data_IF_097488782711
#
_entry.id   IF_097488782711
#
_cell.length_a   1.000
_cell.length_b   1.000
_cell.length_c   1.000
_cell.angle_alpha   90.00
_cell.angle_beta   90.00
_cell.angle_gamma   90.00
#
_symmetry.space_group_name_H-M   'P 1'
#
loop_
_entity.id
_entity.type
_entity.pdbx_description
1 polymer ?
#
# COMPACT_ATOMS: atom_id res chain seq x y z
N UNK A 1 15.14 13.92 55.53
CA UNK A 1 15.16 12.90 54.41
C UNK A 1 16.16 11.60 55.21
N UNK A 2 16.02 10.90 55.45
CA UNK A 2 16.92 9.59 56.46
C UNK A 2 17.84 9.61 55.16
N UNK A 3 19.38 9.23 55.41
CA UNK A 3 20.39 8.97 54.84
C UNK A 3 19.96 7.54 53.87
N UNK A 4 19.50 6.91 54.46
CA UNK A 4 19.28 5.35 53.97
C UNK A 4 18.45 5.70 52.76
N UNK A 5 17.50 6.57 52.23
CA UNK A 5 16.62 7.05 51.23
C UNK A 5 17.66 7.80 50.11
N UNK A 6 18.72 8.68 50.33
CA UNK A 6 19.50 9.24 49.83
C UNK A 6 20.08 8.49 49.11
N UNK A 7 20.74 7.06 50.04
CA UNK A 7 21.85 6.00 48.86
C UNK A 7 20.60 5.46 48.01
N UNK A 8 19.61 5.18 48.65
CA UNK A 8 18.67 4.81 47.58
C UNK A 8 18.27 5.27 46.14
N UNK A 9 18.11 6.56 46.40
CA UNK A 9 17.81 7.15 45.14
C UNK A 9 19.00 7.42 44.19
N UNK A 10 20.39 7.48 44.93
CA UNK A 10 21.72 7.57 44.58
C UNK A 10 21.61 6.08 43.61
N UNK A 11 21.20 5.20 44.11
CA UNK A 11 21.58 3.72 43.28
C UNK A 11 20.40 3.86 42.28
N UNK A 12 19.53 4.21 42.60
CA UNK A 12 18.16 4.17 41.89
C UNK A 12 18.95 5.18 40.45
N UNK A 13 18.91 6.31 40.70
CA UNK A 13 20.02 7.43 39.47
C UNK A 13 21.04 6.23 38.96
N UNK A 14 21.87 5.88 39.53
CA UNK A 14 23.17 5.55 38.69
C UNK A 14 22.24 3.74 37.62
N UNK A 15 21.62 3.28 38.29
CA UNK A 15 20.87 2.36 37.40
C UNK A 15 20.18 2.72 36.14
N UNK A 16 19.85 3.79 36.18
CA UNK A 16 18.89 4.23 35.22
C UNK A 16 19.92 4.83 34.17
N UNK A 17 20.97 5.53 34.60
CA UNK A 17 22.36 5.85 33.65
C UNK A 17 23.10 4.67 32.73
N UNK A 18 23.08 3.16 33.91
CA UNK A 18 23.99 1.95 33.20
C UNK A 18 22.71 1.38 32.00
N UNK A 19 21.53 1.96 32.25
CA UNK A 19 20.17 1.50 30.97
C UNK A 19 20.35 2.09 29.90
N UNK A 20 20.80 3.40 29.83
CA UNK A 20 20.72 4.45 28.56
C UNK A 20 22.07 4.49 27.93
N UNK A 21 23.16 3.61 28.83
CA UNK A 21 24.42 3.33 27.81
C UNK A 21 24.41 2.14 26.83
N UNK A 22 23.79 1.69 26.05
CA UNK A 22 23.33 0.77 25.36
C UNK A 22 23.36 1.02 24.03
N UNK A 23 24.18 1.37 23.43
CA UNK A 23 23.75 1.95 22.35
C UNK A 23 23.51 0.66 20.91
N UNK A 24 22.47 0.08 20.82
CA UNK A 24 21.74 -0.95 19.96
C UNK A 24 22.33 -0.75 18.99
N UNK A 25 23.40 -1.58 18.63
CA UNK A 25 23.20 -1.69 16.67
C UNK A 25 22.29 -3.36 16.19
N UNK A 26 21.87 -2.51 14.69
CA UNK A 26 21.31 -3.90 14.12
C UNK A 26 22.00 -4.21 13.04
N UNK A 27 21.45 -5.42 12.24
CA UNK A 27 21.69 -5.59 10.86
C UNK A 27 20.70 -5.20 10.03
N UNK A 28 21.30 -4.97 8.70
CA UNK A 28 20.82 -4.97 6.97
C UNK A 28 21.47 -5.98 6.74
N UNK A 29 20.54 -7.25 6.50
CA UNK A 29 20.51 -8.49 5.46
C UNK A 29 19.29 -8.33 4.33
N UNK A 30 19.75 -9.12 3.47
CA UNK A 30 19.11 -8.84 2.11
C UNK A 30 19.87 -10.18 1.34
N UNK A 31 19.07 -10.13 0.08
CA UNK A 31 19.20 -10.60 -1.12
C UNK A 31 19.49 -9.80 -2.51
N UNK A 32 20.58 -9.90 -3.07
CA UNK A 32 20.75 -9.23 -4.09
C UNK A 32 20.88 -10.27 -5.32
N UNK A 33 19.63 -10.41 -6.61
CA UNK A 33 19.16 -11.35 -7.56
C UNK A 33 19.36 -10.07 -8.73
N UNK A 34 18.96 -10.76 -9.92
CA UNK A 34 18.94 -10.58 -10.86
C UNK A 34 17.54 -10.18 -11.47
N UNK A 35 17.29 -8.92 -11.66
CA UNK A 35 15.89 -8.53 -11.88
C UNK A 35 14.37 -9.97 -13.02
N UNK A 36 15.58 -10.30 -14.32
CA UNK A 36 14.53 -10.86 -15.21
C UNK A 36 14.95 -12.82 -15.35
N UNK A 37 16.31 -12.60 -14.12
CA UNK A 37 16.10 -14.03 -13.99
C UNK A 37 16.34 -14.65 -12.87
N UNK A 38 15.64 -14.01 -11.84
CA UNK A 38 15.63 -13.98 -10.42
C UNK A 38 16.92 -14.91 -9.58
N UNK A 39 17.81 -15.38 -10.80
CA UNK A 39 18.90 -15.89 -9.75
C UNK A 39 19.91 -14.91 -9.12
N UNK A 40 20.23 -15.48 -7.48
CA UNK A 40 21.22 -14.42 -6.93
C UNK A 40 22.20 -14.39 -7.41
N UNK A 41 22.76 -13.04 -7.07
CA UNK A 41 23.97 -12.35 -7.95
C UNK A 41 24.97 -12.40 -6.93
N UNK A 42 25.98 -12.98 -6.94
CA UNK A 42 27.17 -13.96 -6.10
C UNK A 42 28.35 -11.95 -5.95
N UNK A 43 29.03 -11.96 -4.99
CA UNK A 43 29.97 -10.89 -4.68
C UNK A 43 29.47 -9.28 -5.42
N UNK A 44 28.29 -9.15 -5.21
CA UNK A 44 27.71 -7.70 -5.06
C UNK A 44 27.74 -6.80 -4.20
N UNK A 45 28.39 -5.87 -4.77
CA UNK A 45 28.89 -4.98 -3.72
C UNK A 45 27.70 -4.18 -2.84
N UNK A 46 27.21 -3.88 -1.88
CA UNK A 46 26.12 -3.21 -1.19
C UNK A 46 26.62 -2.60 -0.01
N UNK A 47 26.05 -1.28 0.23
CA UNK A 47 26.52 -0.46 0.37
C UNK A 47 25.30 0.71 1.46
N UNK A 48 25.83 1.28 2.40
CA UNK A 48 24.61 2.09 3.26
C UNK A 48 25.26 3.68 2.25
N UNK A 49 24.07 3.93 1.39
CA UNK A 49 24.58 5.31 0.84
C UNK A 49 25.06 6.36 1.58
N UNK A 50 25.84 6.96 1.08
CA UNK A 50 26.80 8.04 1.07
C UNK A 50 27.91 7.87 2.34
N UNK A 51 27.94 6.56 2.78
CA UNK A 51 28.61 5.84 4.01
C UNK A 51 29.71 5.05 3.34
N UNK A 52 31.46 4.29 4.32
CA UNK A 52 31.46 3.28 4.27
C UNK A 52 31.26 1.97 4.52
N UNK A 53 30.16 2.03 4.78
CA UNK A 53 29.71 0.63 5.82
C UNK A 53 28.80 0.23 4.59
N UNK A 54 29.53 -1.06 4.34
CA UNK A 54 28.62 -2.33 3.48
C UNK A 54 29.24 -3.70 3.44
N UNK A 55 28.62 -4.41 2.72
CA UNK A 55 28.96 -5.84 2.78
C UNK A 55 29.20 -6.38 1.04
N UNK A 56 29.77 -7.51 0.95
CA UNK A 56 29.40 -7.86 -0.30
C UNK A 56 28.91 -9.75 -0.26
N UNK A 57 28.01 -9.71 -1.33
CA UNK A 57 27.30 -10.77 -0.95
C UNK A 57 28.12 -11.99 -1.49
N UNK A 58 27.40 -13.20 -0.74
CA UNK A 58 27.88 -14.40 -0.66
C UNK A 58 27.69 -15.36 -1.77
N UNK A 59 28.21 -16.44 -2.13
CA UNK A 59 27.49 -17.36 -3.18
C UNK A 59 25.94 -17.51 -3.74
N UNK A 60 24.99 -17.16 -2.91
CA UNK A 60 23.44 -17.46 -2.38
C UNK A 60 22.96 -15.94 -2.79
N UNK A 61 24.05 -14.96 -2.82
CA UNK A 61 23.61 -13.66 -3.19
C UNK A 61 23.15 -12.73 -2.27
N UNK A 62 23.43 -13.05 -0.65
CA UNK A 62 22.81 -12.62 0.37
C UNK A 62 24.10 -11.84 1.01
N UNK A 63 23.48 -10.85 2.05
CA UNK A 63 24.59 -9.84 2.49
C UNK A 63 24.40 -9.78 3.73
N UNK A 64 25.22 -9.12 4.78
CA UNK A 64 24.75 -8.69 6.01
C UNK A 64 25.50 -7.52 6.40
N UNK A 65 24.88 -6.36 6.31
CA UNK A 65 25.85 -5.29 7.23
C UNK A 65 25.36 -5.46 8.41
N UNK A 66 26.28 -4.89 9.41
CA UNK A 66 26.56 -5.20 11.01
C UNK A 66 26.40 -3.88 11.47
N UNK A 67 26.27 -3.61 12.99
CA UNK A 67 26.73 -2.56 13.42
C UNK A 67 26.27 -1.24 13.20
N UNK A 68 24.41 -1.67 12.79
CA UNK A 68 24.81 -0.19 12.21
C UNK A 68 23.59 0.70 13.51
N UNK A 69 23.78 1.55 13.50
CA UNK A 69 22.50 2.31 14.77
C UNK A 69 21.39 2.59 14.39
N UNK A 70 20.22 2.61 15.34
CA UNK A 70 19.09 3.05 14.63
C UNK A 70 19.25 4.53 14.31
N UNK A 71 18.26 4.41 12.51
CA UNK A 71 18.36 5.31 12.23
C UNK A 71 17.77 4.84 10.10
N UNK A 72 17.98 5.87 9.46
CA UNK A 72 17.47 5.59 8.12
C UNK A 72 18.52 6.20 6.93
N UNK A 73 18.21 4.81 6.14
CA UNK A 73 19.12 4.75 5.29
C UNK A 73 18.30 4.41 3.95
N UNK A 74 19.42 4.43 2.66
CA UNK A 74 19.05 3.66 1.53
C UNK A 74 20.67 2.97 1.22
N UNK A 75 20.65 1.90 0.73
CA UNK A 75 21.52 1.16 0.40
C UNK A 75 21.51 1.18 -1.10
N UNK A 76 22.92 0.98 -1.50
CA UNK A 76 23.10 1.26 -2.84
C UNK A 76 23.74 -0.16 -3.09
N UNK A 77 23.10 -0.85 -4.30
CA UNK A 77 24.62 -1.78 -4.73
C UNK A 77 24.41 -2.00 -6.31
N UNK A 78 25.81 -2.34 -6.25
CA UNK A 78 26.23 -2.24 -7.57
C UNK A 78 27.11 -3.66 -7.76
N UNK A 79 27.15 -4.30 -9.08
CA UNK A 79 27.63 -5.01 -9.57
C UNK A 79 27.93 -5.31 -11.32
N UNK A 80 29.45 -5.78 -11.78
CA UNK A 80 29.95 -5.88 -12.90
C UNK A 80 28.67 -6.34 -13.89
N UNK A 81 28.70 -5.49 -14.91
CA UNK A 81 27.33 -6.09 -15.81
C UNK A 81 25.88 -5.29 -15.75
N UNK A 82 26.00 -5.07 -14.56
CA UNK A 82 24.58 -4.42 -13.65
C UNK A 82 24.36 -3.26 -13.77
N UNK A 83 23.15 -2.29 -13.76
CA UNK A 83 23.11 -0.83 -13.42
C UNK A 83 22.90 -0.94 -12.13
N UNK A 84 23.53 0.47 -11.49
CA UNK A 84 24.08 0.48 -10.11
C UNK A 84 22.43 0.74 -9.65
N UNK A 85 22.06 0.66 -8.16
CA UNK A 85 20.47 0.18 -7.91
C UNK A 85 20.72 0.89 -6.45
N UNK A 86 19.68 2.19 -6.27
CA UNK A 86 19.45 2.89 -5.14
C UNK A 86 18.51 2.53 -4.35
N UNK A 87 18.11 2.35 -3.23
CA UNK A 87 16.58 1.72 -2.43
C UNK A 87 16.04 2.90 -2.07
N UNK A 88 14.78 3.43 -1.99
CA UNK A 88 14.20 4.08 -1.17
C UNK A 88 14.55 4.02 0.09
N UNK A 89 14.29 4.88 0.78
CA UNK A 89 14.33 5.16 2.24
C UNK A 89 13.98 4.48 2.76
N UNK A 90 14.15 3.50 3.98
CA UNK A 90 13.84 3.10 4.83
C UNK A 90 14.46 2.96 6.44
N UNK A 91 13.42 2.93 7.30
CA UNK A 91 13.93 3.01 8.93
C UNK A 91 14.61 1.00 9.39
N UNK A 92 15.58 2.00 9.95
CA UNK A 92 16.14 0.83 10.67
C UNK A 92 15.63 0.90 12.06
N UNK A 93 14.89 0.95 13.05
CA UNK A 93 14.39 0.91 14.17
C UNK A 93 14.93 -0.09 15.40
N UNK A 94 14.57 -0.77 16.12
CA UNK A 94 14.55 -1.53 16.96
C UNK A 94 14.70 -2.79 16.68
N UNK A 95 15.05 -3.46 15.40
CA UNK A 95 15.41 -5.16 14.66
C UNK A 95 16.09 -5.34 13.61
N UNK A 96 16.82 -6.16 13.35
CA UNK A 96 17.35 -6.27 12.41
C UNK A 96 16.13 -6.22 10.67
N UNK A 97 16.66 -5.71 10.07
CA UNK A 97 15.77 -5.66 8.73
C UNK A 97 16.45 -6.83 7.69
N UNK A 98 15.27 -7.41 6.49
CA UNK A 98 15.53 -7.82 5.23
C UNK A 98 15.21 -6.80 3.99
N UNK A 99 15.88 -6.90 3.63
CA UNK A 99 15.79 -6.06 2.26
C UNK A 99 15.97 -6.78 0.99
N UNK A 100 15.65 -7.41 -0.03
CA UNK A 100 15.55 -7.93 -1.20
C UNK A 100 16.00 -6.70 -2.38
N UNK A 101 17.38 -6.75 -3.53
CA UNK A 101 17.27 -6.28 -4.16
C UNK A 101 17.38 -6.74 -5.56
N UNK A 102 16.85 -5.83 -6.19
CA UNK A 102 16.94 -6.59 -7.78
C UNK A 102 17.87 -5.82 -8.74
N UNK A 103 18.56 -6.63 -9.31
CA UNK A 103 19.18 -5.45 -10.08
C UNK A 103 19.36 -5.50 -11.52
N UNK A 104 19.34 -5.00 -12.85
CA UNK A 104 19.22 -4.92 -14.06
C UNK A 104 20.40 -5.02 -14.66
N UNK A 105 20.54 -6.06 -15.53
CA UNK A 105 22.02 -6.06 -16.79
C UNK A 105 22.01 -4.37 -17.12
N UNK A 106 22.95 -3.95 -17.15
CA UNK A 106 23.36 -3.02 -18.31
C UNK A 106 23.98 -3.82 -19.47
N UNK A 107 23.61 -2.80 -20.55
CA UNK A 107 23.94 -3.25 -22.06
C UNK A 107 25.58 -2.89 -22.00
N UNK A 108 26.63 -3.78 -22.02
CA UNK A 108 28.01 -3.11 -21.85
C UNK A 108 28.63 -1.81 -22.22
N UNK A 109 28.81 -1.19 -21.01
CA UNK A 109 29.86 -0.15 -21.20
C UNK A 109 30.02 0.50 -19.87
N UNK A 110 31.45 0.29 -19.57
CA UNK A 110 31.92 0.53 -17.94
C UNK A 110 32.47 2.20 -17.77
N UNK A 111 31.14 2.96 -18.04
CA UNK A 111 31.83 4.06 -17.82
C UNK A 111 31.05 5.03 -16.14
N UNK A 112 32.08 5.40 -15.38
CA UNK A 112 31.47 5.86 -14.12
C UNK A 112 30.05 6.72 -13.73
N UNK A 113 29.07 6.01 -13.48
CA UNK A 113 27.75 6.72 -13.51
C UNK A 113 27.96 6.79 -11.90
N UNK A 114 27.89 8.25 -12.45
CA UNK A 114 27.07 9.17 -10.98
C UNK A 114 25.72 8.67 -10.30
N UNK A 115 25.75 7.96 -9.67
CA UNK A 115 24.23 7.43 -9.05
C UNK A 115 23.79 8.17 -8.27
N UNK A 116 22.52 9.41 -8.88
CA UNK A 116 22.11 10.42 -8.48
C UNK A 116 21.21 9.70 -7.71
N UNK A 117 20.55 9.61 -6.45
CA UNK A 117 19.20 9.22 -5.28
C UNK A 117 17.98 10.02 -5.40
N UNK A 118 17.70 10.21 -6.67
CA UNK A 118 16.14 10.87 -7.19
C UNK A 118 15.33 10.19 -6.68
N UNK A 119 14.04 10.75 -5.66
CA UNK A 119 12.48 9.98 -6.06
C UNK A 119 12.20 9.59 -7.38
N UNK A 120 12.48 10.34 -8.75
CA UNK A 120 11.99 10.50 -9.61
C UNK A 120 12.79 9.11 -10.47
N UNK A 121 12.46 8.03 -10.92
CA UNK A 121 13.00 7.00 -11.28
C UNK A 121 12.07 7.41 -12.87
N UNK A 122 13.38 6.92 -14.08
CA UNK A 122 12.84 6.82 -15.78
C UNK A 122 13.04 5.43 -15.44
N UNK A 123 11.92 5.15 -16.03
CA UNK A 123 11.61 3.84 -16.74
C UNK A 123 11.69 3.74 -18.37
N UNK A 124 12.05 2.97 -19.07
CA UNK A 124 11.73 3.22 -20.44
C UNK A 124 10.28 2.51 -20.60
N UNK A 125 9.27 2.14 -19.87
CA UNK A 125 8.03 2.36 -20.14
C UNK A 125 7.31 3.44 -19.42
N UNK A 126 8.38 4.08 -18.45
CA UNK A 126 7.52 5.49 -17.84
C UNK A 126 8.53 6.43 -17.44
N UNK A 127 9.00 6.79 -18.78
CA UNK A 127 10.14 7.92 -18.71
C UNK A 127 9.63 9.39 -17.88
N UNK A 128 8.38 9.32 -18.07
CA UNK A 128 8.28 10.96 -17.59
C UNK A 128 6.61 10.69 -16.38
N UNK A 129 7.16 11.04 -15.20
CA UNK A 129 5.64 10.71 -14.12
C UNK A 129 5.82 9.74 -13.03
N UNK A 130 7.07 9.13 -13.12
CA UNK A 130 7.19 8.13 -12.14
C UNK A 130 8.22 8.74 -10.63
N UNK A 131 7.17 8.71 -9.74
CA UNK A 131 7.61 9.13 -8.62
C UNK A 131 7.72 7.85 -7.46
N UNK A 132 9.06 7.42 -6.90
CA UNK A 132 9.03 6.44 -6.03
C UNK A 132 8.76 7.14 -4.56
N UNK A 133 8.08 6.34 -3.77
CA UNK A 133 7.80 7.35 -2.49
C UNK A 133 7.92 6.21 -1.66
N UNK A 134 8.90 6.40 -0.61
CA UNK A 134 9.55 5.48 0.31
C UNK A 134 8.63 5.44 1.63
N UNK A 135 8.57 4.49 3.09
CA UNK A 135 8.13 4.35 4.07
C UNK A 135 8.15 5.68 4.65
N UNK A 136 9.22 6.10 4.41
CA UNK A 136 9.79 7.39 5.58
C UNK A 136 9.05 8.42 5.10
N UNK A 137 9.27 8.95 3.52
CA UNK A 137 8.27 9.84 3.16
C UNK A 137 6.58 9.53 3.68
N UNK A 138 6.50 8.36 4.05
CA UNK A 138 5.04 8.53 4.50
C UNK A 138 4.67 8.78 5.58
N UNK A 139 5.82 8.00 6.27
CA UNK A 139 5.93 8.24 7.55
C UNK A 139 6.13 9.92 8.20
N UNK A 140 7.21 10.52 7.68
CA UNK A 140 7.65 12.07 8.28
C UNK A 140 6.39 13.10 7.41
N UNK A 141 5.97 12.76 6.47
CA UNK A 141 4.56 14.10 5.73
C UNK A 141 4.06 14.72 6.59
N UNK A 142 4.65 15.43 6.91
CA UNK A 142 3.56 16.65 7.59
C UNK A 142 1.92 17.12 7.41
N UNK A 143 1.13 16.26 8.13
CA UNK A 143 -0.39 16.14 8.14
C UNK A 143 -1.05 15.39 7.31
N UNK A 144 0.11 14.18 7.03
CA UNK A 144 0.19 12.90 6.26
C UNK A 144 -0.70 11.56 7.25
N UNK A 145 -0.41 11.55 8.41
CA UNK A 145 -0.90 11.16 9.78
C UNK A 145 -0.63 9.06 8.98
N UNK A 146 0.32 9.17 8.32
CA UNK A 146 0.79 7.91 7.66
C UNK A 146 -0.19 7.02 6.83
N UNK A 147 -0.70 7.69 5.94
CA UNK A 147 -1.74 7.73 5.24
C UNK A 147 -1.32 8.20 3.49
N UNK A 148 -1.11 6.99 2.78
CA UNK A 148 -0.59 7.68 1.61
C UNK A 148 -1.09 8.37 0.75
N UNK A 149 -2.65 8.43 0.48
CA UNK A 149 -3.13 9.80 -0.13
C UNK A 149 -3.30 10.77 0.19
N UNK A 150 -3.17 10.99 1.80
CA UNK A 150 -2.11 12.38 2.30
C UNK A 150 -1.60 13.29 1.34
N UNK A 151 -0.27 11.77 1.59
CA UNK A 151 1.16 12.24 0.81
C UNK A 151 1.08 12.50 -0.33
N UNK A 152 0.29 11.82 -1.29
CA UNK A 152 0.37 12.14 -2.69
C UNK A 152 -0.82 13.09 -2.98
N UNK A 153 -1.83 13.88 -2.23
CA UNK A 153 -2.42 15.09 -2.51
C UNK A 153 -1.25 16.18 -2.03
N UNK A 154 -0.40 16.10 -1.79
CA UNK A 154 1.26 17.26 -1.23
C UNK A 154 1.98 17.40 -2.62
N UNK A 155 1.59 16.23 -3.51
CA UNK A 155 2.17 16.64 -5.00
C UNK A 155 1.96 17.64 -5.58
N UNK A 156 2.64 18.31 -6.60
CA UNK A 156 1.84 18.96 -7.95
C UNK A 156 1.19 18.34 -9.02
N UNK A 157 -0.11 18.95 -9.34
CA UNK A 157 -1.30 17.96 -10.50
C UNK A 157 -2.19 17.06 -9.99
N UNK A 158 -1.89 16.96 -8.04
CA UNK A 158 -2.70 16.18 -7.49
C UNK A 158 -3.60 17.56 -6.67
N UNK A 159 -5.08 17.20 -6.49
CA UNK A 159 -5.68 17.78 -5.97
C UNK A 159 -6.51 17.18 -4.75
N UNK A 160 -6.57 18.39 -3.29
CA UNK A 160 -6.88 17.77 -2.05
C UNK A 160 -8.74 17.69 -2.26
N UNK A 161 -9.15 16.53 -2.06
CA UNK A 161 -10.76 17.01 -1.92
C UNK A 161 -10.91 17.70 -0.59
N UNK A 162 -12.51 17.72 -0.45
CA UNK A 162 -13.14 18.47 0.63
C UNK A 162 -12.83 17.65 2.10
N UNK A 163 -12.62 18.40 3.26
CA UNK A 163 -12.25 17.92 4.29
C UNK A 163 -13.19 16.53 4.73
N UNK A 164 -12.37 15.25 5.83
CA UNK A 164 -12.70 14.32 5.70
C UNK A 164 -13.12 12.88 4.12
N UNK A 165 -12.23 13.82 3.22
CA UNK A 165 -12.32 12.62 1.94
C UNK A 165 -11.03 12.61 1.63
N UNK A 166 -10.31 11.25 1.19
CA UNK A 166 -8.71 11.17 0.48
C UNK A 166 -8.54 10.59 -0.87
N UNK A 167 -9.87 11.02 -1.39
CA UNK A 167 -9.77 11.02 -2.62
C UNK A 167 -8.66 11.94 -3.53
N UNK A 168 -8.26 10.73 -4.49
CA UNK A 168 -6.99 11.50 -4.82
C UNK A 168 -7.87 12.34 -6.73
N UNK A 169 -7.59 13.12 -7.21
CA UNK A 169 -7.72 13.99 -8.01
C UNK A 169 -6.27 14.31 -9.17
N UNK A 170 -6.10 13.44 -9.77
CA UNK A 170 -4.47 13.71 -10.23
C UNK A 170 -4.88 14.30 -11.72
N UNK A 171 -4.11 15.08 -12.08
CA UNK A 171 -4.41 16.28 -13.50
C UNK A 171 -5.73 16.67 -13.74
N UNK A 172 -6.13 17.08 -13.09
CA UNK A 172 -7.94 17.36 -13.73
C UNK A 172 -8.81 15.77 -13.65
N UNK A 173 -8.34 15.03 -13.59
CA UNK A 173 -9.27 13.13 -13.21
C UNK A 173 -9.56 13.27 -12.40
N UNK A 174 -10.68 12.28 -12.14
CA UNK A 174 -11.30 11.72 -11.26
C UNK A 174 -11.52 11.30 -10.62
N UNK A 175 -11.63 10.32 -8.93
CA UNK A 175 -11.24 9.45 -8.43
C UNK A 175 -11.22 8.29 -8.72
N UNK A 176 -12.38 7.87 -9.69
CA UNK A 176 -12.31 6.23 -10.19
C UNK A 176 -11.91 5.93 -11.42
N UNK A 177 -10.52 7.10 -11.97
CA UNK A 177 -9.91 6.93 -13.07
C UNK A 177 -8.32 6.46 -12.65
N UNK A 178 -8.54 6.44 -11.42
CA UNK A 178 -7.03 6.01 -10.81
C UNK A 178 -7.53 4.48 -10.69
N UNK A 179 -6.10 3.53 -10.55
CA UNK A 179 -5.82 2.47 -10.04
C UNK A 179 -4.75 2.30 -8.96
N UNK A 180 -5.36 1.11 -8.02
CA UNK A 180 -4.49 0.89 -7.38
C UNK A 180 -4.29 -0.47 -7.12
N UNK A 181 -2.82 -0.80 -7.41
CA UNK A 181 -2.01 -2.04 -7.03
C UNK A 181 -1.38 -2.50 -6.14
N UNK A 182 -1.79 -3.46 -5.40
CA UNK A 182 -0.77 -4.13 -3.97
C UNK A 182 0.23 -5.53 -4.41
N UNK A 183 1.72 -5.22 -4.44
CA UNK A 183 2.43 -6.26 -5.09
C UNK A 183 1.68 -7.15 -6.93
N UNK A 184 0.87 -6.83 -7.60
CA UNK A 184 0.59 -6.68 -8.45
C UNK A 184 -0.83 -6.96 -8.48
N UNK A 185 -1.54 -7.31 -7.05
CA UNK A 185 -2.96 -7.54 -7.54
C UNK A 185 -3.72 -6.25 -7.13
N UNK A 186 -4.43 -6.22 -7.97
CA UNK A 186 -5.60 -5.26 -8.60
C UNK A 186 -6.35 -4.72 -6.89
N UNK A 187 -6.68 -3.42 -6.64
CA UNK A 187 -7.68 -3.30 -5.48
C UNK A 187 -8.25 -2.29 -5.69
N UNK A 188 -9.93 -2.74 -5.61
CA UNK A 188 -10.87 -1.62 -5.64
C UNK A 188 -10.79 0.08 -5.08
N UNK A 189 -9.90 0.37 -3.60
CA UNK A 189 -9.73 1.33 -3.35
C UNK A 189 -8.91 1.40 -2.75
N UNK A 190 -7.85 1.97 -1.62
CA UNK A 190 -7.18 2.39 -0.24
C UNK A 190 -7.52 3.04 0.61
N UNK A 191 -8.58 3.31 0.78
CA UNK A 191 -9.20 4.07 1.48
C UNK A 191 -10.77 3.36 2.64
N UNK A 192 -10.71 3.58 3.70
CA UNK A 192 -11.46 3.27 4.71
C UNK A 192 -13.11 3.83 3.93
N UNK A 193 -14.21 3.90 4.13
CA UNK A 193 -16.25 4.39 3.71
C UNK A 193 -15.90 4.67 2.53
N UNK A 194 -15.22 4.24 1.49
CA UNK A 194 -14.98 4.40 0.02
C UNK A 194 -16.99 4.27 -0.88
N UNK A 195 -16.42 5.22 -1.30
CA UNK A 195 -18.28 5.61 -1.88
C UNK A 195 -18.45 5.25 -3.65
N UNK A 196 -19.17 4.42 -3.83
CA UNK A 196 -18.97 4.07 -5.52
C UNK A 196 -18.65 4.88 -6.48
N UNK A 197 -17.40 4.54 -7.16
CA UNK A 197 -17.11 5.37 -8.21
C UNK A 197 -15.98 6.91 -7.43
N UNK A 198 -15.55 6.21 -6.42
CA UNK A 198 -14.16 7.17 -5.68
C UNK A 198 -13.53 6.80 -4.39
N UNK A 199 -12.42 7.05 -4.50
CA UNK A 199 -11.43 6.10 -3.62
C UNK A 199 -11.52 6.02 -1.82
N UNK A 200 -12.58 7.32 -1.52
CA UNK A 200 -13.47 7.92 -0.20
C UNK A 200 -13.21 8.51 0.77
N UNK A 201 -13.09 7.66 1.49
CA UNK A 201 -13.02 7.88 3.51
C UNK A 201 -11.38 8.80 4.02
N UNK A 202 -11.40 9.25 4.85
CA UNK A 202 -10.49 9.84 5.65
C UNK A 202 -9.34 9.18 6.21
N UNK A 203 -9.34 7.86 5.94
CA UNK A 203 -7.92 6.70 6.72
C UNK A 203 -7.89 5.82 5.46
N UNK A 204 -6.29 5.72 5.46
CA UNK A 204 -6.18 4.63 4.63
C UNK A 204 -5.82 3.32 5.18
N UNK A 205 -6.18 2.15 3.98
CA UNK A 205 -6.80 0.78 4.40
C UNK A 205 -5.91 0.12 4.49
N UNK A 206 -4.71 0.36 4.16
CA UNK A 206 -3.17 -0.57 3.51
C UNK A 206 -2.34 0.13 5.00
N UNK A 207 -2.08 -1.20 5.68
CA UNK A 207 -1.32 -0.37 6.75
C UNK A 207 0.40 -0.54 6.15
N UNK A 208 0.51 0.79 6.58
CA UNK A 208 1.82 1.63 6.30
C UNK A 208 3.38 0.48 6.40
N UNK A 209 2.75 0.73 7.53
CA UNK A 209 4.25 -0.62 8.35
C UNK A 209 4.30 -1.77 7.19
N UNK A 210 3.74 -2.38 6.25
CA UNK A 210 3.56 -3.40 5.53
C UNK A 210 4.32 -2.79 4.03
N UNK A 211 4.44 -1.59 3.67
CA UNK A 211 5.38 -0.43 2.38
C UNK A 211 6.31 -0.72 2.42
N UNK A 212 6.75 -0.83 1.76
CA UNK A 212 8.49 -1.21 1.29
C UNK A 212 8.14 0.79 0.24
N UNK A 213 7.85 0.46 -0.45
CA UNK A 213 7.66 1.56 -1.50
C UNK A 213 6.66 1.89 -2.47
N UNK A 214 6.07 2.80 -2.72
CA UNK A 214 4.79 3.13 -3.59
C UNK A 214 5.51 3.78 -4.77
N UNK A 215 5.33 3.16 -6.29
CA UNK A 215 5.21 3.71 -7.51
C UNK A 215 4.24 4.67 -7.72
N UNK A 216 4.30 5.61 -7.55
CA UNK A 216 2.95 6.83 -8.18
C UNK A 216 3.55 6.98 -9.30
N UNK A 217 2.48 6.84 -10.65
CA UNK A 217 2.45 7.43 -11.93
C UNK A 217 0.97 7.83 -12.06
N UNK A 218 1.88 9.45 -12.06
CA UNK A 218 0.57 10.55 -12.63
C UNK A 218 0.98 11.11 -13.90
N UNK A 219 1.29 10.77 -14.95
CA UNK A 219 1.36 10.73 -16.64
C UNK A 219 1.19 9.82 -17.63
N UNK A 220 2.46 8.91 -17.44
CA UNK A 220 2.83 7.77 -18.32
C UNK A 220 2.94 6.80 -17.69
N UNK A 221 1.79 5.53 -17.50
CA UNK A 221 1.73 4.53 -16.54
C UNK A 221 2.12 3.43 -18.22
N UNK A 222 2.48 1.95 -17.44
CA UNK A 222 3.45 0.93 -18.46
C UNK A 222 1.82 0.34 -19.09
N UNK A 223 1.83 -0.26 -20.38
CA UNK A 223 0.96 -0.84 -20.85
C UNK A 223 0.30 -1.57 -20.16
N UNK A 224 0.85 -2.20 -19.38
CA UNK A 224 0.53 -3.69 -18.40
C UNK A 224 -0.56 -2.75 -17.18
N UNK A 225 -0.50 -1.57 -17.15
CA UNK A 225 -1.79 -0.96 -15.88
C UNK A 225 -2.82 -0.55 -16.83
N UNK A 226 -3.48 -1.12 -17.60
CA UNK A 226 -4.23 -0.65 -18.65
C UNK A 226 -5.74 -0.80 -17.78
N UNK A 227 -6.63 0.05 -18.41
CA UNK A 227 -7.95 0.77 -17.94
C UNK A 227 -7.55 1.59 -17.11
N UNK A 228 -6.92 2.79 -17.34
CA UNK A 228 -6.46 3.69 -16.17
C UNK A 228 -6.35 5.15 -16.81
N UNK A 229 -6.71 6.48 -16.70
CA UNK A 229 -7.33 7.30 -17.23
C UNK A 229 -6.14 8.53 -16.33
N UNK A 230 -6.25 8.58 -15.25
CA UNK A 230 -5.52 10.01 -14.46
C UNK A 230 -4.38 9.14 -13.58
N UNK A 231 -4.31 7.91 -12.73
CA UNK A 231 -2.81 7.57 -11.78
C UNK A 231 -3.19 6.45 -12.09
N UNK A 232 -1.82 5.61 -11.48
CA UNK A 232 -1.35 4.61 -10.78
C UNK A 232 -0.88 4.56 -9.94
N UNK A 233 -1.15 3.84 -8.86
CA UNK A 233 -0.03 3.73 -7.46
C UNK A 233 0.12 2.28 -7.37
N UNK A 234 1.25 2.17 -7.38
CA UNK A 234 1.66 0.74 -7.10
C UNK A 234 2.54 0.39 -6.48
N UNK A 235 2.27 -0.05 -5.31
CA UNK A 235 3.18 -1.00 -3.81
C UNK A 235 3.32 -1.63 -3.33
N UNK A 236 4.50 -1.97 -3.28
CA UNK A 236 5.36 -2.87 -3.07
C UNK A 236 5.38 -2.91 -1.71
N UNK A 237 4.74 -4.51 -1.09
CA UNK A 237 4.76 -4.68 0.28
C UNK A 237 6.41 -4.87 0.48
N UNK A 238 7.04 -5.02 2.10
CA UNK A 238 7.70 -5.81 2.35
C UNK A 238 7.52 -7.44 2.62
N UNK A 239 8.48 -8.01 2.54
CA UNK A 239 8.45 -9.73 3.13
C UNK A 239 8.88 -10.03 3.93
N UNK A 240 8.23 -10.97 5.15
CA UNK A 240 8.38 -11.05 6.22
C UNK A 240 9.36 -11.92 6.44
N UNK A 241 10.09 -11.32 7.44
CA UNK A 241 11.55 -11.67 7.89
C UNK A 241 11.82 -13.33 7.65
N UNK A 242 12.70 -13.42 7.15
CA UNK A 242 13.12 -15.05 6.78
C UNK A 242 14.05 -15.75 8.30
N UNK A 243 14.27 -14.68 9.09
CA UNK A 243 15.32 -15.39 9.70
C UNK A 243 14.62 -15.29 11.61
N UNK A 244 13.51 -14.32 11.86
CA UNK A 244 12.87 -14.32 13.23
C UNK A 244 11.60 -13.56 13.24
N UNK A 245 10.90 -14.15 14.19
CA UNK A 245 9.53 -13.66 14.59
C UNK A 245 9.78 -12.31 15.16
N UNK A 246 8.57 -11.21 14.48
CA UNK A 246 8.76 -10.01 15.14
C UNK A 246 7.27 -9.27 15.80
N UNK A 247 6.86 -9.07 16.43
CA UNK A 247 5.88 -8.60 16.84
C UNK A 247 5.85 -7.24 17.05
N UNK A 248 4.51 -6.52 16.65
CA UNK A 248 4.45 -5.08 16.52
C UNK A 248 3.26 -4.30 16.95
N UNK A 249 3.09 -3.57 18.48
CA UNK A 249 2.03 -2.66 18.67
C UNK A 249 2.40 -1.39 18.07
N UNK A 250 0.59 -0.92 17.80
CA UNK A 250 0.86 0.34 17.22
C UNK A 250 -0.21 1.34 18.16
N UNK A 251 -0.24 2.42 18.85
CA UNK A 251 -1.05 3.26 19.06
C UNK A 251 -0.80 4.67 18.02
N UNK A 252 -1.97 4.44 17.29
CA UNK A 252 -1.82 5.70 16.25
C UNK A 252 -2.77 7.06 16.85
N UNK A 253 -2.99 7.91 15.75
CA UNK A 253 -3.75 9.31 16.46
C UNK A 253 -5.51 9.07 16.10
N UNK A 254 -5.66 7.77 15.42
CA UNK A 254 -6.97 7.47 15.00
C UNK A 254 -7.23 6.14 15.32
N UNK A 255 -6.42 4.98 15.59
CA UNK A 255 -6.72 3.81 15.63
C UNK A 255 -5.37 2.51 16.45
N UNK A 256 -5.64 1.40 16.91
CA UNK A 256 -4.57 0.61 17.83
C UNK A 256 -4.59 -0.39 16.68
N UNK A 257 -3.37 -0.73 16.47
CA UNK A 257 -2.91 -1.85 15.77
C UNK A 257 -1.56 -2.80 16.15
N UNK A 258 -2.04 -4.16 15.80
CA UNK A 258 -1.06 -5.27 16.08
C UNK A 258 -0.37 -5.89 14.54
N UNK A 259 0.48 -6.22 14.73
CA UNK A 259 1.28 -6.71 13.60
C UNK A 259 2.07 -7.66 13.72
N UNK A 260 1.95 -9.03 12.93
CA UNK A 260 3.43 -9.79 13.17
C UNK A 260 3.87 -10.54 11.69
N UNK A 261 5.32 -10.28 11.88
CA UNK A 261 5.93 -11.35 10.40
C UNK A 261 6.88 -11.78 10.82
N UNK A 262 7.26 -12.39 10.28
CA UNK A 262 7.98 -13.62 10.80
C UNK A 262 8.41 -15.02 9.17
N UNK A 263 9.43 -16.08 9.52
CA UNK A 263 9.09 -17.41 9.34
C UNK A 263 8.00 -18.11 9.08
N UNK A 264 7.57 -19.02 8.03
CA UNK A 264 7.07 -19.90 8.46
C UNK A 264 7.58 -21.18 7.97
N UNK A 265 8.91 -21.45 8.10
CA UNK A 265 9.92 -22.35 7.70
C UNK A 265 10.75 -21.70 7.01
N UNK A 266 11.94 -22.70 5.93
CA UNK A 266 12.82 -22.23 5.47
C UNK A 266 12.45 -21.01 4.05
N UNK A 267 11.07 -21.75 3.61
CA UNK A 267 11.45 -21.37 1.91
C UNK A 267 9.91 -20.39 2.27
N UNK A 268 9.27 -19.87 3.34
CA UNK A 268 7.90 -19.53 3.40
C UNK A 268 8.07 -17.99 4.44
N UNK A 269 7.74 -17.12 4.24
CA UNK A 269 7.59 -15.61 5.21
C UNK A 269 6.19 -15.37 5.09
N UNK A 270 5.96 -14.94 6.09
CA UNK A 270 4.38 -14.41 6.28
C UNK A 270 4.45 -12.93 7.19
N UNK A 271 3.60 -12.08 7.00
CA UNK A 271 3.18 -10.70 7.52
C UNK A 271 1.77 -11.27 7.37
N UNK A 272 1.13 -10.12 8.85
CA UNK A 272 -0.36 -10.10 9.29
C UNK A 272 -0.22 -9.14 10.17
N UNK A 273 -1.63 -8.37 9.80
CA UNK A 273 -1.73 -7.10 10.88
C UNK A 273 -3.51 -6.92 10.67
N UNK A 274 -3.80 -6.59 12.38
CA UNK A 274 -5.35 -5.81 12.36
C UNK A 274 -4.85 -4.81 12.94
N UNK A 275 -6.10 -3.60 12.72
CA UNK A 275 -6.33 -2.76 13.31
C UNK A 275 -7.78 -2.41 13.57
N UNK A 276 -8.23 -1.34 14.49
CA UNK A 276 -9.08 -0.83 15.12
C UNK A 276 -8.99 -0.03 15.09
N UNK A 277 -10.37 1.24 14.61
CA UNK A 277 -10.14 2.64 15.22
C UNK A 277 -10.84 2.98 16.50
N UNK A 278 -10.20 3.87 17.11
CA UNK A 278 -11.10 4.64 18.05
C UNK A 278 -11.69 6.23 17.85
N UNK A 279 -11.80 5.88 16.24
CA UNK A 279 -12.40 7.73 15.63
C UNK A 279 -13.69 8.59 16.48
N UNK A 280 -14.48 7.14 16.58
CA UNK A 280 -15.72 7.37 17.11
C UNK A 280 -15.80 7.91 18.91
N UNK A 281 -14.77 7.61 19.34
CA UNK A 281 -14.47 8.72 20.52
C UNK A 281 -14.20 10.13 20.65
N UNK A 282 -13.28 10.11 19.63
CA UNK A 282 -12.78 11.43 19.36
C UNK A 282 -13.79 12.32 18.59
N UNK A 283 -14.33 11.33 17.41
CA UNK A 283 -15.47 12.33 16.85
C UNK A 283 -17.15 13.00 18.17
N UNK A 284 -17.08 11.90 18.79
CA UNK A 284 -17.84 12.38 19.82
C UNK A 284 -17.48 13.34 21.10
N UNK A 285 -15.98 13.44 21.57
CA UNK A 285 -15.63 14.28 22.09
C UNK A 285 -15.77 15.68 21.67
N UNK A 286 -15.67 15.68 20.48
CA UNK A 286 -15.27 17.31 19.71
C UNK A 286 -16.63 17.31 19.07
N UNK A 287 -17.63 16.97 19.48
CA UNK A 287 -19.06 17.09 18.56
C UNK A 287 -19.21 17.14 17.34
N UNK A 288 -18.36 15.93 16.71
CA UNK A 288 -19.00 15.76 15.67
C UNK A 288 -20.63 14.82 15.62
N UNK A 289 -21.33 15.47 14.29
CA UNK A 289 -22.60 14.95 14.05
C UNK A 289 -22.61 12.82 13.51
N UNK A 290 -21.11 12.50 13.15
CA UNK A 290 -20.91 11.12 13.17
C UNK A 290 -20.31 10.32 13.63
N UNK A 291 -20.02 8.94 13.88
CA UNK A 291 -19.23 8.07 15.18
C UNK A 291 -18.52 7.18 13.67
N UNK A 292 -17.94 7.58 13.09
CA UNK A 292 -17.15 6.19 12.40
C UNK A 292 -15.77 5.20 12.96
N UNK A 293 -16.39 4.14 12.86
CA UNK A 293 -15.68 3.36 13.05
C UNK A 293 -14.86 2.33 11.98
N UNK A 294 -13.71 1.12 12.09
CA UNK A 294 -13.09 0.45 11.04
C UNK A 294 -12.37 -0.22 12.07
N UNK A 295 -12.68 -1.69 11.66
CA UNK A 295 -11.48 -2.88 11.57
C UNK A 295 -11.21 -3.25 10.17
N UNK A 296 -9.90 -3.24 10.01
CA UNK A 296 -9.31 -3.86 8.42
C UNK A 296 -8.24 -4.87 9.25
N UNK A 297 -8.02 -6.27 8.22
CA UNK A 297 -6.94 -7.18 8.13
C UNK A 297 -5.97 -6.87 6.76
N UNK A 298 -5.05 -7.16 7.13
CA UNK A 298 -4.33 -7.02 5.92
C UNK A 298 -2.92 -8.61 5.88
N UNK A 299 -2.55 -9.17 5.18
CA UNK A 299 -1.53 -10.59 5.36
C UNK A 299 -1.16 -10.07 3.91
N UNK A 300 0.18 -10.63 3.98
CA UNK A 300 0.99 -11.71 3.16
C UNK A 300 1.83 -12.63 3.23
N UNK A 301 1.55 -13.49 2.38
CA UNK A 301 2.56 -14.86 2.50
C UNK A 301 3.33 -15.28 1.09
N UNK A 302 4.76 -15.60 1.49
CA UNK A 302 5.18 -15.82 -0.01
C UNK A 302 6.56 -16.65 0.50
N UNK A 303 5.84 -17.64 -0.60
CA UNK A 303 6.73 -18.96 -0.73
C UNK A 303 7.65 -18.92 -1.76
N UNK A 304 8.78 -19.85 -1.66
CA UNK A 304 9.82 -19.80 -2.43
C UNK A 304 9.85 -21.45 -2.44
N UNK A 305 9.32 -21.69 -3.91
CA UNK A 305 9.59 -23.36 -3.78
C UNK A 305 11.15 -23.90 -4.26
N UNK A 306 11.65 -23.25 -5.31
CA UNK A 306 12.98 -23.24 -5.31
C UNK A 306 13.23 -21.98 -5.69
N UNK A 307 14.50 -21.35 -6.35
CA UNK A 307 14.85 -20.07 -6.88
C UNK A 307 14.06 -19.41 -8.09
N UNK A 308 13.35 -20.22 -8.83
CA UNK A 308 12.82 -20.07 -10.21
C UNK A 308 11.73 -19.70 -9.95
N UNK A 309 10.81 -20.18 -8.92
CA UNK A 309 9.05 -20.05 -8.41
C UNK A 309 9.30 -19.59 -7.01
N UNK A 310 8.26 -18.30 -7.28
CA UNK A 310 7.59 -17.81 -6.39
C UNK A 310 6.21 -17.88 -6.17
N UNK A 311 5.57 -17.82 -4.87
CA UNK A 311 3.84 -18.08 -5.43
C UNK A 311 4.06 -16.56 -3.60
N UNK A 312 2.66 -15.90 -3.88
CA UNK A 312 2.88 -14.76 -3.01
C UNK A 312 1.44 -14.74 -2.94
N UNK A 313 0.53 -15.33 -1.54
CA UNK A 313 -0.56 -14.97 -1.91
C UNK A 313 -0.65 -13.60 -0.48
N UNK A 314 -1.86 -12.90 -0.81
CA UNK A 314 -2.28 -11.49 -0.13
C UNK A 314 -3.81 -11.11 0.39
N UNK A 315 -3.83 -10.79 1.36
CA UNK A 315 -5.02 -10.34 1.58
C UNK A 315 -5.32 -8.93 1.89
N UNK A 316 -6.36 -8.34 2.06
CA UNK A 316 -6.65 -7.32 2.26
C UNK A 316 -7.67 -6.89 2.33
N UNK A 317 -8.37 -6.60 4.18
CA UNK A 317 -10.06 -6.34 4.17
C UNK A 317 -10.15 -5.64 5.57
N UNK A 318 -11.64 -4.97 5.08
CA UNK A 318 -12.43 -3.92 6.52
C UNK A 318 -13.69 -4.58 6.47
N UNK A 319 -13.91 -3.70 7.42
CA UNK A 319 -15.57 -3.63 8.05
C UNK A 319 -15.90 -2.20 8.45
N UNK A 320 -16.49 -1.65 7.96
CA UNK A 320 -16.75 -0.38 8.33
C UNK A 320 -18.28 0.12 8.66
N UNK A 321 -18.09 0.91 9.63
CA UNK A 321 -19.45 1.30 10.57
C UNK A 321 -19.50 2.56 11.27
N UNK A 322 -20.43 3.26 10.93
CA UNK A 322 -20.74 5.01 10.37
C UNK A 322 -22.40 5.18 11.31
N UNK A 323 -22.30 5.57 12.12
CA UNK A 323 -23.74 5.69 13.35
C UNK A 323 -23.84 7.05 13.47
N UNK A 324 -24.74 7.76 13.60
CA UNK A 324 -25.36 9.07 13.56
C UNK A 324 -24.58 9.30 15.16
N UNK A 325 -24.54 10.46 15.24
CA UNK A 325 -24.70 11.20 16.91
C UNK A 325 -25.98 11.96 17.46
N UNK A 326 -26.79 11.20 17.33
CA UNK A 326 -28.06 11.70 17.62
C UNK A 326 -28.21 12.47 19.05
N UNK A 327 -27.33 12.42 20.01
CA UNK A 327 -27.40 12.26 21.38
C UNK A 327 -26.43 13.59 22.05
N UNK A 328 -25.73 13.81 20.45
CA UNK A 328 -24.68 15.34 20.85
C UNK A 328 -25.13 16.41 21.62
N UNK A 329 -24.44 17.53 22.47
CA UNK A 329 -24.75 18.12 23.31
C UNK A 329 -24.94 19.98 22.43
N UNK A 330 -24.25 19.69 21.71
CA UNK A 330 -24.13 20.46 20.62
C UNK A 330 -25.00 20.36 19.41
N UNK A 331 -26.84 21.02 19.02
CA UNK A 331 -27.30 20.57 18.06
C UNK A 331 -27.44 21.84 17.33
N UNK A 332 -26.66 22.95 16.82
CA UNK A 332 -26.81 23.98 15.70
C UNK A 332 -27.05 23.35 14.52
N UNK A 333 -27.92 24.49 13.98
CA UNK A 333 -28.58 24.31 12.59
C UNK A 333 -27.40 23.28 11.69
N UNK A 334 -26.59 23.58 12.21
CA UNK A 334 -25.22 22.91 10.38
C UNK A 334 -25.31 21.53 11.32
N UNK A 335 -25.24 20.87 12.43
CA UNK A 335 -25.18 19.76 12.59
C UNK A 335 -26.66 18.96 12.72
N UNK A 336 -27.67 19.58 13.17
CA UNK A 336 -28.95 19.16 12.45
C UNK A 336 -29.16 18.55 10.46
N UNK A 337 -28.88 19.93 10.12
CA UNK A 337 -28.51 20.11 8.77
C UNK A 337 -27.95 18.70 8.43
N UNK A 338 -26.66 18.54 9.16
CA UNK A 338 -25.73 17.33 8.83
C UNK A 338 -26.92 15.58 9.23
N UNK A 339 -27.54 15.78 10.35
CA UNK A 339 -27.89 14.68 10.50
C UNK A 339 -29.41 14.56 9.89
N UNK A 340 -29.95 15.97 9.34
CA UNK A 340 -31.03 15.27 8.48
C UNK A 340 -30.60 14.72 7.51
N UNK A 341 -29.60 14.60 6.24
CA UNK A 341 -29.47 14.03 5.22
C UNK A 341 -28.11 12.58 5.46
N UNK A 342 -27.01 12.62 6.70
CA UNK A 342 -26.85 11.51 6.45
C UNK A 342 -26.87 10.51 6.78
N UNK A 343 -27.10 9.53 6.08
CA UNK A 343 -27.51 7.82 6.46
C UNK A 343 -26.23 7.40 7.67
N UNK A 344 -26.61 6.23 7.76
CA UNK A 344 -25.71 4.94 9.00
C UNK A 344 -25.18 4.24 7.85
N UNK A 345 -23.74 4.34 7.84
CA UNK A 345 -23.14 3.42 6.81
C UNK A 345 -22.42 2.12 7.36
N UNK A 346 -22.86 1.21 6.58
CA UNK A 346 -21.67 0.22 6.57
C UNK A 346 -21.23 -0.19 5.73
N UNK A 347 -20.27 -0.93 5.97
CA UNK A 347 -19.29 -1.37 4.76
C UNK A 347 -18.73 -2.51 4.88
N UNK A 348 -18.40 -3.63 3.80
CA UNK A 348 -17.23 -4.30 4.03
C UNK A 348 -16.87 -4.84 2.97
N UNK A 349 -15.53 -4.17 2.83
CA UNK A 349 -14.69 -5.15 1.58
C UNK A 349 -13.49 -5.87 1.52
N UNK A 350 -13.21 -6.18 0.80
CA UNK A 350 -11.88 -7.43 0.68
C UNK A 350 -11.45 -7.60 -0.53
N UNK A 351 -10.39 -7.78 -0.13
CA UNK A 351 -9.31 -8.34 -1.83
C UNK A 351 -8.47 -9.43 -1.35
N UNK A 352 -8.55 -10.36 -1.96
CA UNK A 352 -7.66 -11.69 -1.62
C UNK A 352 -7.24 -12.13 -3.53
N UNK A 353 -5.59 -11.86 -3.33
CA UNK A 353 -5.26 -12.36 -4.34
C UNK A 353 -3.65 -12.91 -4.34
N UNK A 354 -3.43 -13.75 -5.24
CA UNK A 354 -2.09 -14.60 -5.50
C UNK A 354 -1.76 -14.37 -6.77
N UNK A 355 0.24 -14.25 -6.85
CA UNK A 355 0.93 -13.92 -7.97
C UNK A 355 2.09 -15.10 -7.81
N UNK A 356 1.76 -15.79 -8.98
CA UNK A 356 2.67 -16.62 -9.03
C UNK A 356 3.70 -16.23 -10.47
N UNK A 357 5.08 -16.30 -9.90
CA UNK A 357 6.33 -15.82 -10.69
C UNK A 357 6.97 -16.83 -11.16
N UNK A 358 7.29 -17.56 -12.52
CA UNK A 358 8.49 -18.30 -12.77
C UNK A 358 9.45 -17.89 -13.57
N UNK A 359 10.43 -17.74 -13.21
CA UNK A 359 11.58 -17.35 -13.69
C UNK A 359 12.56 -18.21 -14.60
N UNK A 360 12.54 -18.18 -16.20
CA UNK A 360 13.32 -18.90 -16.89
C UNK A 360 14.31 -18.36 -17.83
N UNK A 361 15.51 -18.81 -17.15
CA UNK A 361 16.69 -17.77 -17.69
C UNK A 361 16.94 -16.13 -17.67
N UNK A 362 16.66 -15.42 -18.36
CA UNK A 362 16.27 -14.14 -18.19
C UNK A 362 14.85 -13.68 -18.73
N UNK A 363 14.01 -14.37 -18.35
CA UNK A 363 12.70 -14.12 -18.91
C UNK A 363 11.80 -14.38 -17.88
N UNK A 364 10.73 -13.25 -17.59
CA UNK A 364 9.83 -13.18 -16.23
C UNK A 364 8.27 -13.89 -16.72
N UNK A 365 7.78 -14.94 -16.09
CA UNK A 365 6.05 -15.24 -16.42
C UNK A 365 5.82 -15.08 -15.05
N UNK A 366 4.92 -13.82 -15.31
CA UNK A 366 3.75 -13.49 -13.69
C UNK A 366 1.96 -13.84 -14.06
N UNK A 367 1.24 -14.73 -13.19
CA UNK A 367 0.13 -15.35 -13.47
C UNK A 367 -0.22 -14.58 -12.02
N UNK A 368 -1.18 -13.72 -12.23
CA UNK A 368 -1.80 -12.87 -11.37
C UNK A 368 -3.71 -13.38 -11.49
N UNK A 369 -4.01 -14.19 -10.46
CA UNK A 369 -5.53 -13.79 -9.84
C UNK A 369 -5.87 -13.23 -8.90
N UNK A 370 -7.06 -12.80 -8.71
CA UNK A 370 -7.62 -11.76 -7.66
C UNK A 370 -9.19 -12.42 -7.71
N UNK A 371 -9.56 -11.71 -6.38
CA UNK A 371 -11.14 -11.63 -6.39
C UNK A 371 -11.14 -10.43 -4.96
N UNK A 372 -12.04 -9.63 -5.39
CA UNK A 372 -12.60 -8.11 -4.60
C UNK A 372 -13.60 -7.93 -4.67
N UNK A 373 -14.22 -7.75 -3.47
CA UNK A 373 -15.78 -7.26 -3.41
C UNK A 373 -16.19 -6.60 -2.40
N UNK A 374 -16.69 -5.69 -2.40
CA UNK A 374 -17.55 -4.19 -2.17
C UNK A 374 -19.18 -4.62 -1.64
N UNK A 375 -19.69 -4.71 -0.10
CA UNK A 375 -20.90 -4.50 0.09
C UNK A 375 -20.92 -3.39 1.10
N UNK A 376 -21.94 -2.48 0.14
CA UNK A 376 -22.58 -1.07 0.87
C UNK A 376 -23.94 -1.71 1.63
N UNK A 377 -23.94 -0.89 2.89
CA UNK A 377 -25.23 -0.57 3.09
C UNK A 377 -25.58 0.74 3.50
N UNK A 378 -26.46 1.45 3.04
CA UNK A 378 -26.83 2.52 3.65
C UNK A 378 -28.75 2.72 4.16
N UNK A 379 -28.63 3.42 5.59
CA UNK A 379 -30.14 2.87 5.82
C UNK A 379 -30.06 4.85 6.60
N UNK A 380 -31.35 5.29 6.23
CA UNK A 380 -31.87 6.49 6.49
C UNK A 380 -33.38 6.35 7.41
N UNK A 381 -33.62 6.95 8.08
CA UNK A 381 -35.07 7.10 8.56
C UNK A 381 -35.08 8.87 8.73
N UNK A 382 -36.52 9.30 7.82
CA UNK A 382 -36.77 10.45 8.70
C UNK A 382 -36.85 10.97 10.22
N UNK A 383 -36.06 11.83 10.19
CA UNK A 383 -35.82 12.52 11.73
C UNK A 383 -35.17 11.76 12.61
N UNK A 384 -34.32 10.64 11.73
CA UNK A 384 -33.40 9.65 12.64
C UNK A 384 -34.55 8.56 13.78
N UNK A 385 -35.90 8.64 12.92
CA UNK A 385 -36.91 7.96 14.19
C UNK A 385 -36.67 6.41 13.59
N UNK A 386 -36.40 5.85 14.13
CA UNK A 386 -35.94 4.44 13.61
C UNK A 386 -37.11 3.66 14.37
N UNK A 387 -38.22 3.95 14.86
CA UNK A 387 -39.33 3.21 15.57
C UNK A 387 -40.42 2.76 15.33
N UNK A 388 -40.67 3.60 13.52
CA UNK A 388 -41.20 3.47 12.92
C UNK A 388 -40.93 2.91 11.46
N UNK A 389 -41.48 2.15 11.18
CA UNK A 389 -40.88 1.50 9.46
C UNK A 389 -41.21 2.65 8.72
N UNK A 390 -42.41 3.55 8.67
CA UNK A 390 -42.78 4.43 7.43
C UNK A 390 -42.30 5.73 7.65
N UNK A 391 -40.91 5.78 8.53
CA UNK A 391 -40.07 6.60 8.91
C UNK A 391 -39.20 6.29 7.49
N UNK A 392 -38.86 5.20 7.16
CA UNK A 392 -37.69 4.80 5.98
C UNK A 392 -37.72 5.98 5.12
N UNK A 393 -36.95 6.11 5.22
CA UNK A 393 -36.51 7.37 3.89
C UNK A 393 -35.48 6.64 2.57
N UNK A 394 -34.36 5.77 3.41
CA UNK A 394 -33.50 5.29 2.27
C UNK A 394 -32.93 3.62 3.19
N UNK A 395 -33.05 2.48 1.89
CA UNK A 395 -32.61 1.34 2.53
C UNK A 395 -31.75 1.28 0.80
N UNK A 396 -30.35 1.52 1.12
CA UNK A 396 -29.53 1.00 0.33
C UNK A 396 -28.77 -0.09 0.26
N UNK A 397 -28.69 -1.25 -0.73
CA UNK A 397 -27.81 -2.30 -0.59
C UNK A 397 -27.04 -2.61 -2.35
N UNK A 398 -25.62 -2.32 -1.91
CA UNK A 398 -25.21 -2.93 -3.20
C UNK A 398 -23.93 -4.01 -2.90
N UNK A 399 -23.37 -4.86 -3.85
CA UNK A 399 -22.38 -5.85 -3.91
C UNK A 399 -21.83 -5.17 -5.29
N UNK A 400 -20.41 -4.96 -5.27
CA UNK A 400 -19.33 -4.76 -6.63
C UNK A 400 -18.59 -5.96 -6.17
N UNK A 401 -18.72 -7.14 -7.32
CA UNK A 401 -18.05 -8.31 -7.13
C UNK A 401 -17.30 -7.74 -8.54
N UNK A 402 -15.12 -7.88 -8.29
CA UNK A 402 -14.56 -8.34 -9.16
C UNK A 402 -13.67 -9.42 -9.34
N UNK A 403 -13.70 -10.23 -10.34
CA UNK A 403 -12.65 -12.09 -10.35
C UNK A 403 -12.11 -10.90 -11.50
N UNK A 404 -10.46 -11.53 -11.59
CA UNK A 404 -9.44 -10.97 -12.46
C UNK A 404 -8.69 -12.16 -12.57
N UNK A 405 -8.09 -12.63 -13.57
CA UNK A 405 -7.10 -13.16 -14.42
C UNK A 405 -6.28 -12.10 -15.04
N UNK A 406 -5.26 -12.58 -14.75
CA UNK A 406 -3.90 -11.32 -15.28
C UNK A 406 -2.45 -12.13 -15.76
N UNK A 407 -1.88 -12.13 -16.73
CA UNK A 407 -0.10 -12.59 -17.12
C UNK A 407 0.27 -10.93 -17.29
N UNK A 408 1.27 -11.52 -16.80
CA UNK A 408 2.57 -10.57 -17.41
C UNK A 408 3.79 -10.95 -17.31
N UNK A 409 3.99 -10.92 -18.85
CA UNK A 409 5.52 -11.81 -19.11
C UNK A 409 6.80 -10.65 -19.93
N UNK A 410 7.77 -11.19 -19.78
CA UNK A 410 8.75 -9.98 -20.00
C UNK A 410 9.89 -11.30 -20.91
N UNK A 411 9.87 -10.77 -21.31
CA UNK A 411 11.08 -11.49 -22.73
C UNK A 411 12.38 -10.91 -22.76
N UNK A 412 13.42 -11.13 -22.41
CA UNK A 412 14.97 -10.57 -22.67
C UNK A 412 15.72 -10.48 -23.71
N UNK A 413 15.25 -10.08 -24.94
CA UNK A 413 16.28 -10.37 -26.10
C UNK A 413 17.87 -9.60 -26.41
N UNK A 414 18.44 -9.61 -26.73
CA UNK A 414 20.07 -9.30 -26.79
C UNK A 414 19.64 -7.75 -26.94
N UNK A 415 18.85 -6.67 -27.72
CA UNK A 415 18.80 -5.74 -27.54
C UNK A 415 17.46 -5.66 -27.34
N UNK A 416 16.26 -6.25 -27.16
CA UNK A 416 14.82 -5.42 -26.94
C UNK A 416 14.37 -6.50 -25.95
N UNK A 417 13.72 -5.72 -24.73
CA UNK A 417 12.91 -6.36 -23.83
C UNK A 417 11.41 -6.16 -24.89
N UNK A 418 10.75 -7.44 -24.60
CA UNK A 418 9.33 -7.43 -24.78
C UNK A 418 8.63 -7.93 -23.51
N UNK A 419 7.61 -6.92 -23.43
CA UNK A 419 6.61 -7.17 -22.20
C UNK A 419 5.08 -7.46 -22.52
N UNK A 420 4.64 -8.51 -22.58
CA UNK A 420 3.56 -9.11 -23.08
C UNK A 420 2.51 -9.93 -22.23
N UNK A 421 1.17 -9.51 -22.09
CA UNK A 421 0.29 -9.75 -21.16
C UNK A 421 -1.10 -9.57 -21.34
N UNK A 422 -1.76 -10.04 -20.52
CA UNK A 422 -3.33 -9.69 -21.26
C UNK A 422 -3.70 -9.94 -19.43
N UNK A 423 -5.18 -9.41 -19.72
CA UNK A 423 -5.79 -9.54 -18.66
C UNK A 423 -7.58 -9.99 -19.06
N UNK A 424 -8.45 -10.82 -18.05
CA UNK A 424 -9.61 -10.78 -18.17
C UNK A 424 -10.26 -10.80 -16.89
N UNK A 425 -11.64 -9.66 -16.93
CA UNK A 425 -12.47 -9.39 -15.62
C UNK A 425 -13.31 -9.83 -15.69
N UNK A 426 -14.38 -10.40 -15.08
CA UNK A 426 -15.85 -10.71 -14.76
C UNK A 426 -16.09 -9.65 -13.35
N UNK A 427 -16.74 -8.61 -13.91
CA UNK A 427 -16.96 -7.61 -12.83
C UNK A 427 -19.16 -8.15 -12.48
N UNK A 428 -19.27 -7.72 -11.24
CA UNK A 428 -20.76 -7.97 -11.08
C UNK A 428 -21.13 -6.79 -10.09
N UNK A 429 -22.15 -6.21 -10.36
CA UNK A 429 -22.46 -5.26 -10.07
C UNK A 429 -23.95 -5.68 -9.10
N UNK A 430 -24.89 -5.25 -8.20
CA UNK A 430 -26.01 -5.73 -7.55
C UNK A 430 -26.43 -4.55 -6.88
N UNK A 431 -27.95 -4.15 -6.96
CA UNK A 431 -27.86 -3.16 -6.27
C UNK A 431 -29.62 -2.92 -6.11
N UNK A 432 -29.78 -2.67 -4.61
CA UNK A 432 -31.47 -3.04 -4.26
C UNK A 432 -31.35 -1.69 -3.80
N UNK A 433 -32.11 -0.86 -3.81
CA UNK A 433 -32.22 1.08 -3.20
C UNK A 433 -33.88 0.89 -3.02
N UNK A 434 -34.26 1.69 -1.93
CA UNK A 434 -35.66 1.84 -1.28
C UNK A 434 -35.48 3.02 -1.13
N UNK A 435 -35.84 4.27 -1.56
CA UNK A 435 -36.11 5.46 -1.17
C UNK A 435 -37.34 6.16 -1.43
N UNK A 436 -37.52 6.67 0.06
CA UNK A 436 -38.70 7.33 -0.19
C UNK A 436 -38.45 9.09 -0.05
N UNK A 437 -38.94 9.62 -0.46
CA UNK A 437 -39.13 11.49 -0.65
C UNK A 437 -40.26 11.78 0.32
N UNK A 438 -40.16 12.77 1.22
CA UNK A 438 -41.02 12.76 1.90
C UNK A 438 -41.12 14.84 1.44
N UNK A 439 -41.86 14.83 0.22
CA UNK A 439 -42.28 16.09 0.05
C UNK A 439 -43.89 16.58 -0.05
N UNK A 440 -44.20 17.79 -0.82
CA UNK A 440 -45.91 17.55 -0.60
C UNK A 440 -46.68 16.64 -1.54
N UNK A 441 -45.77 16.30 -2.33
CA UNK A 441 -46.03 15.17 -2.98
C UNK A 441 -45.65 13.34 -2.85
N UNK A 442 -45.52 12.65 -1.52
CA UNK A 442 -44.67 11.74 -1.62
C UNK A 442 -44.56 10.71 -2.51
N UNK A 443 -43.11 10.63 -2.54
CA UNK A 443 -42.80 9.26 -4.37
C UNK A 443 -41.53 8.53 -3.18
N UNK A 444 -42.07 7.67 -3.88
CA UNK A 444 -41.08 6.19 -3.91
C UNK A 444 -40.60 5.84 -5.18
N UNK A 445 -39.05 5.37 -4.73
CA UNK A 445 -38.69 5.07 -5.67
C UNK A 445 -37.98 3.93 -5.10
N UNK A 446 -37.71 2.70 -5.83
CA UNK A 446 -37.72 1.76 -6.25
C UNK A 446 -36.85 1.22 -7.12
N UNK A 447 -35.76 0.54 -7.07
CA UNK A 447 -34.57 0.60 -8.23
C UNK A 447 -33.95 -0.77 -7.87
N UNK A 448 -33.93 -1.81 -8.11
CA UNK A 448 -32.82 -2.91 -8.29
C UNK A 448 -32.13 -3.38 -9.66
N UNK A 449 -30.80 -3.47 -9.74
CA UNK A 449 -30.26 -3.44 -10.87
C UNK A 449 -29.17 -4.99 -10.29
N UNK A 450 -28.79 -5.66 -11.52
CA UNK A 450 -28.23 -6.76 -11.35
C UNK A 450 -27.37 -6.70 -12.76
N UNK A 451 -25.75 -6.22 -12.80
CA UNK A 451 -25.33 -6.45 -14.11
C UNK A 451 -24.03 -7.12 -13.84
N UNK A 452 -23.43 -8.18 -15.02
CA UNK A 452 -22.40 -8.97 -15.27
C UNK A 452 -21.65 -8.22 -16.13
N UNK A 453 -20.63 -8.20 -16.22
CA UNK A 453 -19.86 -7.65 -17.28
C UNK A 453 -18.23 -8.55 -17.49
N UNK A 454 -18.13 -9.05 -18.32
CA UNK A 454 -16.87 -9.38 -19.24
C UNK A 454 -15.95 -8.37 -19.45
N UNK A 455 -14.89 -7.79 -18.86
CA UNK A 455 -13.63 -7.30 -19.49
C UNK A 455 -12.61 -8.35 -19.69
N UNK A 456 -11.79 -7.89 -21.20
CA UNK A 456 -10.72 -8.19 -21.36
C UNK A 456 -9.56 -7.52 -21.88
N UNK A 457 -8.31 -7.42 -22.15
CA UNK A 457 -7.46 -6.57 -22.75
C UNK A 457 -6.03 -7.31 -22.98
N UNK A 458 -5.47 -7.06 -24.12
CA UNK A 458 -3.96 -7.34 -24.31
C UNK A 458 -2.98 -6.43 -24.69
N UNK A 459 -1.65 -6.62 -24.35
CA UNK A 459 -1.38 -5.35 -24.87
C UNK A 459 0.36 -6.50 -24.81
N UNK A 460 1.36 -5.35 -25.93
CA UNK A 460 2.57 -5.63 -25.64
C UNK A 460 3.17 -4.29 -25.89
N UNK A 461 4.43 -4.14 -25.34
CA UNK A 461 5.43 -3.29 -25.32
C UNK A 461 6.67 -3.58 -25.60
N UNK A 462 7.33 -3.13 -26.80
CA UNK A 462 8.88 -3.09 -27.04
C UNK A 462 9.60 -2.62 -26.53
N UNK A 463 11.03 -2.76 -26.07
CA UNK A 463 11.81 -1.70 -25.37
C UNK A 463 12.93 -1.68 -25.80
N UNK A 464 13.49 -0.95 -26.89
CA UNK A 464 14.70 -1.02 -27.37
C UNK A 464 15.62 -0.11 -26.38
N UNK A 465 16.65 -0.78 -26.12
CA UNK A 465 18.15 0.33 -25.61
C UNK A 465 19.19 0.53 -26.18
N UNK A 466 19.90 1.08 -26.98
CA UNK A 466 21.03 1.26 -27.48
C UNK A 466 22.40 0.67 -26.94
N UNK A 467 22.94 0.74 -27.70
CA UNK A 467 24.46 -0.52 -26.78
C UNK A 467 24.79 0.46 -25.87
N UNK A 468 24.65 2.28 -26.11
CA UNK A 468 25.70 3.10 -25.54
C UNK A 468 24.43 3.73 -24.60
N UNK A 469 23.72 3.10 -24.14
CA UNK A 469 22.56 3.37 -23.36
C UNK A 469 21.84 5.07 -23.38
N UNK A 470 22.73 5.98 -24.81
CA UNK A 470 22.01 7.08 -25.00
C UNK A 470 20.61 6.84 -25.45
N UNK A 471 20.44 6.12 -26.41
CA UNK A 471 18.81 6.33 -26.93
C UNK A 471 17.60 4.80 -26.80
N UNK A 472 16.67 5.22 -25.65
CA UNK A 472 15.88 4.59 -25.32
C UNK A 472 14.74 4.30 -26.03
N UNK A 473 13.88 3.61 -26.96
CA UNK A 473 12.83 3.18 -27.76
C UNK A 473 11.43 2.46 -26.85
N UNK A 474 10.35 2.86 -26.75
CA UNK A 474 9.34 1.83 -25.78
C UNK A 474 7.85 2.53 -27.01
#
# INVERSE_FOLDING_TARGET
MDRRHLYFLLFLLCTIQAAIGQQRSFSIKGVVKDASSGQPIPFANVVVWNTTQGAVTDSTGLFEISGISPGSYRLQSSFLGYKPFVTAEFRLANKDIFFPIELEEASQNLQEVSVVASPFRKTAESPLGLRVIGFKEIEKSAGGNRDISRVVQTFPGVASTAAFRNDLMVRGGGPSENRFFLDGVEIPNINHFSTQGASGGPVGIINPDFIREVNFYSAAFPASKGNTLSSVLDFKLQDGNKEKFSLRGVLGASDIGVSANGPLGKKTTYQVSVRRSYLQFLFDMIGLPFLPTFTDAQFKIKHSFNPKNELTVLGLGAIDDMKLNTGMKDMSEKNQYILSYLPVVKQKTYTLGAVYKHYAGKNLYSVIISRSQTNNKNIKYKDNDESQVENLSLNYRSDEIENKFRTENTFRLPFIQLNVGGNIEYAQYTNDTYQKQFTSIPRTIVYQTDLGIWKWGIYATAIYESYNERFTAS
#
